data_IF_346690427631
#
_entry.id   IF_346690427631
#
_cell.length_a   1.000
_cell.length_b   1.000
_cell.length_c   1.000
_cell.angle_alpha   90.00
_cell.angle_beta   90.00
_cell.angle_gamma   90.00
#
_symmetry.space_group_name_H-M   'P 1'
#
loop_
_entity.id
_entity.type
_entity.pdbx_description
1 polymer ?
#
# COMPACT_ATOMS: atom_id res chain seq x y z
N UNK A 1 17.04 -32.71 49.63
CA UNK A 1 15.62 -32.21 48.39
C UNK A 1 16.45 -30.74 47.56
N UNK A 2 17.02 -30.93 46.07
CA UNK A 2 17.10 -29.91 45.21
C UNK A 2 15.97 -28.85 44.78
N UNK A 3 15.80 -28.16 45.40
CA UNK A 3 14.68 -27.07 44.59
C UNK A 3 15.38 -26.93 43.19
N UNK A 4 14.09 -27.10 41.88
CA UNK A 4 14.70 -26.51 40.76
C UNK A 4 14.94 -25.52 40.51
N UNK A 5 16.30 -24.76 40.06
CA UNK A 5 16.81 -23.65 39.74
C UNK A 5 15.39 -23.12 38.80
N UNK A 6 14.98 -21.95 38.74
CA UNK A 6 13.96 -21.16 37.71
C UNK A 6 14.80 -21.32 36.84
N UNK A 7 14.25 -21.83 35.10
CA UNK A 7 14.60 -21.85 34.46
C UNK A 7 14.71 -19.99 33.76
N UNK A 8 15.75 -20.15 33.16
CA UNK A 8 16.22 -18.47 32.93
C UNK A 8 15.06 -17.79 31.86
N UNK A 9 14.39 -16.96 31.60
CA UNK A 9 13.08 -16.87 30.62
C UNK A 9 13.98 -16.92 29.23
N UNK A 10 13.34 -17.70 28.60
CA UNK A 10 14.04 -17.72 27.02
C UNK A 10 14.00 -16.20 26.76
N UNK A 11 14.97 -15.73 26.10
CA UNK A 11 14.74 -14.49 25.06
C UNK A 11 14.37 -14.04 24.42
N UNK A 12 13.63 -13.14 24.34
CA UNK A 12 12.20 -12.67 22.93
C UNK A 12 12.78 -13.03 21.90
N UNK A 13 11.98 -13.84 21.03
CA UNK A 13 12.45 -14.11 19.49
C UNK A 13 12.62 -12.20 18.66
N UNK A 14 13.19 -12.05 18.10
CA UNK A 14 13.49 -10.99 17.03
C UNK A 14 12.85 -11.20 15.90
N UNK A 15 12.31 -9.78 15.41
CA UNK A 15 11.42 -9.78 14.02
C UNK A 15 12.02 -8.17 13.65
N UNK A 16 12.78 -8.30 12.96
CA UNK A 16 13.27 -7.35 11.70
C UNK A 16 12.84 -7.12 10.64
N UNK A 17 11.60 -6.08 10.38
CA UNK A 17 11.31 -5.68 9.22
C UNK A 17 12.21 -4.77 8.26
N UNK A 18 12.09 -4.66 6.58
CA UNK A 18 13.04 -4.58 6.38
C UNK A 18 12.24 -3.43 5.06
N UNK A 19 13.22 -2.22 4.95
CA UNK A 19 11.81 -1.28 4.30
C UNK A 19 13.08 -0.09 3.86
N UNK A 20 12.51 0.78 2.49
CA UNK A 20 13.48 1.58 2.10
C UNK A 20 13.60 2.94 2.30
N UNK A 21 12.02 3.45 3.02
CA UNK A 21 12.12 4.06 3.82
C UNK A 21 10.85 4.27 4.86
N UNK A 22 11.45 5.24 5.28
CA UNK A 22 10.43 5.26 7.37
C UNK A 22 9.13 6.04 6.96
N UNK A 23 9.24 6.84 6.07
CA UNK A 23 7.70 7.21 6.02
C UNK A 23 6.67 5.98 5.12
N UNK A 24 7.26 5.47 4.53
CA UNK A 24 5.93 4.40 3.85
C UNK A 24 5.90 3.15 5.01
N UNK A 25 6.81 2.89 5.97
CA UNK A 25 6.74 1.89 6.97
C UNK A 25 5.89 2.64 8.19
N UNK A 26 5.81 4.04 8.69
CA UNK A 26 5.20 4.41 9.07
C UNK A 26 4.10 4.63 8.98
N UNK A 27 3.08 4.73 7.69
CA UNK A 27 2.24 5.34 7.12
C UNK A 27 1.27 3.94 6.69
N UNK A 28 1.77 2.62 6.59
CA UNK A 28 1.57 1.75 5.95
C UNK A 28 1.59 0.21 6.94
N UNK A 29 2.68 0.21 7.62
CA UNK A 29 3.13 -1.05 8.48
C UNK A 29 3.31 -0.81 9.96
N UNK A 30 2.97 0.24 10.47
CA UNK A 30 2.83 0.38 11.85
C UNK A 30 1.19 -0.56 12.49
N UNK A 31 0.33 -0.76 11.75
CA UNK A 31 -0.45 -2.12 12.39
C UNK A 31 -0.22 -3.21 12.80
N UNK A 32 1.09 -3.50 11.62
CA UNK A 32 1.74 -4.96 11.94
C UNK A 32 2.81 -5.06 12.63
N UNK A 33 3.53 -3.94 12.73
CA UNK A 33 4.57 -3.84 14.18
C UNK A 33 4.00 -3.78 15.60
N UNK A 34 3.08 -3.04 15.44
CA UNK A 34 2.21 -2.99 16.91
C UNK A 34 1.67 -4.41 17.35
N UNK A 35 1.25 -5.32 16.23
CA UNK A 35 0.98 -6.29 16.41
C UNK A 35 2.01 -7.51 16.67
N UNK A 36 2.84 -7.52 16.39
CA UNK A 36 4.28 -8.03 16.50
C UNK A 36 4.70 -7.90 18.08
N UNK A 37 5.02 -6.72 18.26
CA UNK A 37 5.50 -5.90 19.41
C UNK A 37 4.09 -6.80 20.62
N UNK A 38 2.85 -6.57 19.75
CA UNK A 38 1.95 -6.92 21.37
C UNK A 38 1.92 -8.47 21.21
N UNK A 39 2.79 -9.42 20.79
CA UNK A 39 2.99 -10.94 20.47
C UNK A 39 4.27 -11.43 21.51
N UNK A 40 5.01 -10.52 21.94
CA UNK A 40 6.04 -10.05 23.28
C UNK A 40 7.11 -10.18 22.10
N UNK A 41 7.30 -10.22 20.83
CA UNK A 41 8.75 -10.10 19.78
C UNK A 41 9.50 -9.06 20.28
N UNK A 42 10.51 -8.99 20.22
CA UNK A 42 11.62 -8.14 20.21
C UNK A 42 11.48 -7.56 18.47
N UNK A 43 11.32 -6.07 18.93
CA UNK A 43 10.73 -5.60 16.98
C UNK A 43 11.99 -4.87 16.49
N UNK A 44 12.38 -4.72 15.27
CA UNK A 44 12.92 -3.67 14.98
C UNK A 44 12.50 -3.22 13.34
N UNK A 45 13.19 -2.47 12.91
CA UNK A 45 12.53 -1.77 11.94
C UNK A 45 14.24 -1.45 11.24
N UNK A 46 14.56 -1.87 10.09
CA UNK A 46 15.98 -1.20 9.32
C UNK A 46 15.15 -0.48 7.85
N UNK A 47 15.71 0.89 7.80
CA UNK A 47 15.61 1.75 6.96
C UNK A 47 16.35 3.40 6.63
N UNK A 48 15.91 4.02 5.97
CA UNK A 48 16.55 5.29 5.68
C UNK A 48 15.44 5.45 6.50
N UNK A 49 16.25 6.54 7.42
CA UNK A 49 15.61 7.70 8.23
C UNK A 49 15.43 8.39 7.84
N UNK A 50 14.55 9.52 8.29
CA UNK A 50 13.74 10.90 7.65
C UNK A 50 13.46 11.38 9.02
N UNK A 51 11.76 11.58 8.66
CA UNK A 51 10.66 12.67 9.81
C UNK A 51 10.06 11.87 10.94
N UNK A 52 10.18 10.05 10.27
CA UNK A 52 9.10 9.19 11.08
C UNK A 52 9.35 8.45 11.87
N UNK A 53 11.14 8.11 12.85
CA UNK A 53 11.69 7.82 13.86
C UNK A 53 11.01 7.68 15.02
N UNK A 54 10.19 9.01 15.52
CA UNK A 54 9.73 9.09 16.80
C UNK A 54 8.18 8.36 16.67
N UNK A 55 7.63 8.64 15.61
CA UNK A 55 6.28 7.62 15.33
C UNK A 55 6.44 6.23 15.46
N UNK A 56 7.53 5.48 15.06
CA UNK A 56 8.08 4.19 14.87
C UNK A 56 8.36 4.06 16.02
N UNK A 57 9.40 4.19 16.97
CA UNK A 57 9.78 4.66 18.49
C UNK A 57 8.66 4.03 19.13
N UNK A 58 7.36 4.84 18.77
CA UNK A 58 6.38 5.48 20.00
C UNK A 58 5.47 4.21 19.89
N UNK A 59 5.62 2.99 19.10
CA UNK A 59 4.55 1.63 18.91
C UNK A 59 5.74 0.52 19.21
N UNK A 60 6.91 1.10 19.88
CA UNK A 60 7.87 -0.18 20.44
C UNK A 60 9.13 -1.06 19.90
N UNK A 61 9.15 -0.04 18.63
CA UNK A 61 9.79 -0.48 17.24
C UNK A 61 11.28 0.02 17.29
N UNK A 62 12.05 -0.78 17.62
CA UNK A 62 13.58 -0.06 17.33
C UNK A 62 13.61 0.39 15.96
N UNK A 63 14.76 1.54 15.51
CA UNK A 63 14.44 1.66 14.54
C UNK A 63 16.29 1.93 14.35
N UNK A 64 16.80 1.39 13.52
CA UNK A 64 18.10 1.09 12.74
C UNK A 64 18.31 1.48 11.38
N UNK A 65 19.13 2.87 11.12
CA UNK A 65 19.67 3.69 10.25
C UNK A 65 19.66 2.40 9.37
N UNK A 66 19.46 2.44 7.72
CA UNK A 66 20.63 1.44 6.96
C UNK A 66 19.95 3.12 5.63
N UNK A 67 21.29 3.19 5.09
CA UNK A 67 20.84 4.38 3.73
C UNK A 67 21.23 2.95 2.02
N UNK A 68 20.31 2.92 1.57
CA UNK A 68 19.40 2.07 0.43
C UNK A 68 18.76 2.83 -0.29
N UNK A 69 19.07 3.31 -1.24
CA UNK A 69 18.11 4.19 -2.62
C UNK A 69 17.26 2.85 -3.03
N UNK A 70 15.84 3.57 -2.61
CA UNK A 70 14.45 2.75 -3.61
C UNK A 70 14.82 2.78 -4.83
N UNK A 71 15.39 3.73 -5.73
CA UNK A 71 15.23 4.25 -6.98
C UNK A 71 16.74 3.59 -7.46
N UNK A 72 17.95 2.97 -7.20
CA UNK A 72 18.53 2.50 -7.16
C UNK A 72 19.19 0.97 -8.05
N UNK A 73 19.13 1.42 -9.67
CA UNK A 73 19.26 -0.18 -9.87
C UNK A 73 20.93 -0.72 -10.27
N UNK A 74 21.74 -0.15 -9.50
CA UNK A 74 23.01 -0.45 -9.39
C UNK A 74 23.16 -2.28 -8.68
N UNK A 75 23.58 -2.96 -8.85
CA UNK A 75 23.81 -4.25 -8.16
C UNK A 75 24.97 -4.05 -7.34
N UNK A 76 26.12 -3.25 -7.63
CA UNK A 76 27.29 -3.28 -6.77
C UNK A 76 26.39 -2.76 -5.06
N UNK A 77 25.80 -1.72 -5.76
CA UNK A 77 25.10 -0.95 -4.36
C UNK A 77 24.57 -1.93 -3.36
N UNK A 78 23.60 -2.35 -4.71
CA UNK A 78 22.46 -3.49 -3.47
C UNK A 78 23.27 -4.72 -2.73
N UNK A 79 24.49 -5.48 -3.47
CA UNK A 79 25.28 -6.20 -3.02
C UNK A 79 25.97 -5.25 -1.78
N UNK A 80 26.70 -4.48 -1.60
CA UNK A 80 26.95 -3.28 -0.58
C UNK A 80 26.06 -3.39 0.92
N UNK A 81 24.67 -2.94 -0.10
CA UNK A 81 23.76 -2.53 1.02
C UNK A 81 23.38 -3.87 1.85
N UNK A 82 23.12 -4.95 0.95
CA UNK A 82 23.10 -6.77 1.57
C UNK A 82 24.11 -6.96 2.41
N UNK A 83 25.00 -6.63 2.26
CA UNK A 83 26.63 -7.22 3.15
C UNK A 83 25.89 -6.12 5.03
N UNK A 84 25.99 -5.27 4.87
CA UNK A 84 25.85 -4.26 5.74
C UNK A 84 24.29 -4.79 6.52
N UNK A 85 23.45 -4.81 5.66
CA UNK A 85 22.16 -5.24 6.81
C UNK A 85 22.41 -7.17 7.07
N UNK A 86 23.29 -7.73 6.36
CA UNK A 86 23.78 -8.97 7.01
C UNK A 86 24.31 -9.11 8.58
N UNK A 87 25.29 -7.73 8.58
CA UNK A 87 25.76 -7.63 9.63
C UNK A 87 24.97 -7.46 10.62
N UNK A 88 23.89 -6.16 10.38
CA UNK A 88 23.09 -5.71 11.21
C UNK A 88 22.01 -6.66 11.78
N UNK A 89 21.33 -7.96 10.85
CA UNK A 89 20.79 -9.01 11.03
C UNK A 89 21.45 -10.03 12.12
N UNK A 90 22.83 -10.19 11.70
CA UNK A 90 23.60 -10.93 12.94
C UNK A 90 23.61 -10.55 14.30
N UNK A 91 23.75 -9.20 14.48
CA UNK A 91 24.37 -8.34 15.53
C UNK A 91 22.64 -8.16 16.41
N UNK A 92 21.06 -8.37 15.64
CA UNK A 92 20.15 -8.63 15.84
C UNK A 92 19.49 -9.66 16.36
N UNK A 93 20.38 -10.66 16.44
CA UNK A 93 20.19 -12.24 15.95
C UNK A 93 18.84 -12.28 15.83
N UNK A 94 18.77 -11.76 14.32
CA UNK A 94 17.32 -11.97 13.58
C UNK A 94 16.73 -12.78 13.67
N UNK A 95 15.61 -13.60 14.33
CA UNK A 95 15.19 -14.89 14.34
C UNK A 95 13.83 -15.25 12.50
N UNK A 96 13.20 -13.55 12.47
CA UNK A 96 12.55 -13.44 11.25
C UNK A 96 12.62 -12.47 10.70
N UNK A 97 12.85 -11.86 9.04
CA UNK A 97 12.99 -11.24 8.73
C UNK A 97 11.85 -10.70 7.63
N UNK A 98 11.00 -9.44 8.10
CA UNK A 98 9.79 -9.06 7.21
C UNK A 98 10.13 -8.23 6.09
N UNK A 99 10.35 -7.99 4.47
CA UNK A 99 11.18 -7.29 3.73
C UNK A 99 9.68 -6.88 3.15
N UNK A 100 9.90 -5.80 2.81
CA UNK A 100 8.92 -5.08 2.66
C UNK A 100 8.92 -4.01 0.91
N UNK A 101 8.04 -4.55 -0.21
CA UNK A 101 8.61 -3.86 -1.16
C UNK A 101 9.34 -4.64 -1.89
N UNK A 102 9.45 -5.12 -3.38
CA UNK A 102 10.42 -5.45 -4.07
C UNK A 102 12.07 -5.07 -3.71
N UNK A 103 12.39 -4.00 -3.79
CA UNK A 103 14.08 -4.08 -3.61
C UNK A 103 14.48 -4.66 -2.16
N UNK A 104 13.37 -4.19 -1.29
CA UNK A 104 13.76 -4.93 -0.04
C UNK A 104 13.88 -6.36 -0.02
N UNK A 105 12.86 -6.93 -0.67
CA UNK A 105 13.15 -8.36 -0.66
C UNK A 105 14.23 -8.98 -0.86
N UNK A 106 14.91 -8.12 -2.48
CA UNK A 106 16.08 -8.62 -3.28
C UNK A 106 16.95 -8.47 -1.95
N UNK A 107 17.31 -7.63 -1.25
CA UNK A 107 18.41 -6.98 -0.71
C UNK A 107 18.47 -7.65 0.87
N UNK A 108 17.04 -7.75 1.29
CA UNK A 108 16.54 -8.30 2.33
C UNK A 108 16.84 -9.86 2.04
N UNK A 109 16.24 -10.29 1.69
CA UNK A 109 16.24 -11.87 1.28
C UNK A 109 17.72 -12.27 0.94
N UNK A 110 18.72 -12.06 0.06
CA UNK A 110 20.30 -12.03 0.51
C UNK A 110 20.68 -12.01 1.47
N UNK A 111 20.55 -10.54 2.39
CA UNK A 111 21.26 -10.69 3.62
C UNK A 111 21.02 -11.79 4.96
N UNK A 112 19.48 -12.06 4.86
CA UNK A 112 18.83 -12.86 5.44
C UNK A 112 19.96 -14.13 5.19
N UNK A 113 19.69 -14.78 3.93
CA UNK A 113 20.51 -15.85 3.48
C UNK A 113 22.19 -15.53 3.77
N UNK A 114 22.33 -14.52 3.71
CA UNK A 114 23.61 -14.42 4.57
C UNK A 114 24.30 -14.13 5.89
N UNK A 115 22.88 -13.77 6.43
CA UNK A 115 23.34 -14.14 8.31
C UNK A 115 22.76 -15.29 8.59
N UNK A 116 21.91 -16.12 7.76
CA UNK A 116 21.83 -17.83 8.22
C UNK A 116 20.23 -17.16 9.21
N UNK A 117 19.27 -16.53 8.42
CA UNK A 117 17.88 -15.67 9.06
C UNK A 117 17.22 -17.48 8.69
N UNK A 118 16.45 -17.57 9.80
CA UNK A 118 15.92 -19.08 9.34
C UNK A 118 14.70 -19.04 8.85
N UNK A 119 13.67 -17.81 9.30
CA UNK A 119 12.19 -17.57 8.91
C UNK A 119 12.13 -16.15 8.05
N UNK A 120 11.43 -16.27 6.33
CA UNK A 120 11.23 -15.13 6.13
C UNK A 120 9.82 -14.51 5.57
N UNK A 121 9.32 -13.30 5.52
CA UNK A 121 7.98 -12.54 5.35
C UNK A 121 8.59 -12.03 4.16
N UNK A 122 7.52 -11.99 2.97
CA UNK A 122 8.07 -11.02 1.63
C UNK A 122 6.70 -10.63 1.46
N UNK A 123 6.35 -9.47 1.57
CA UNK A 123 5.57 -8.65 1.34
C UNK A 123 5.62 -7.69 -0.13
N UNK A 124 5.52 -7.93 -1.55
CA UNK A 124 5.67 -7.33 -2.84
C UNK A 124 4.46 -6.51 -1.94
N UNK A 125 4.70 -5.33 -1.81
CA UNK A 125 3.38 -3.83 -2.28
C UNK A 125 3.31 -3.52 -3.91
N UNK A 126 1.88 -4.23 -4.67
CA UNK A 126 2.04 -4.18 -5.96
C UNK A 126 3.57 -4.09 -6.51
N UNK A 127 3.32 -4.65 -7.83
CA UNK A 127 4.36 -4.94 -9.00
C UNK A 127 4.89 -3.40 -9.35
N UNK A 128 4.72 -2.21 -8.49
CA UNK A 128 5.55 -0.86 -9.15
C UNK A 128 5.37 -0.79 -10.86
N UNK A 129 6.60 -0.80 -11.06
CA UNK A 129 7.04 -0.01 -12.53
C UNK A 129 6.79 -1.97 -13.56
N UNK A 130 7.17 -2.48 -12.96
CA UNK A 130 7.29 -4.37 -13.33
C UNK A 130 5.86 -4.71 -13.79
N UNK A 131 5.21 -4.62 -13.38
CA UNK A 131 3.59 -4.54 -13.13
C UNK A 131 2.92 -3.54 -14.70
N UNK A 132 3.33 -2.41 -14.84
CA UNK A 132 2.89 -1.91 -15.52
C UNK A 132 3.43 -1.74 -16.94
N UNK A 133 4.74 -2.76 -16.84
CA UNK A 133 5.60 -3.32 -18.17
C UNK A 133 4.89 -4.69 -19.51
N UNK A 134 4.52 -4.41 -20.18
CA UNK A 134 4.08 -5.59 -21.54
C UNK A 134 4.60 -6.19 -21.61
N UNK A 135 6.22 -5.47 -22.07
CA UNK A 135 6.73 -5.82 -23.07
C UNK A 135 8.05 -6.96 -22.96
N UNK A 136 8.41 -7.44 -23.24
CA UNK A 136 9.66 -8.81 -23.38
C UNK A 136 10.27 -8.96 -22.14
N UNK A 137 11.16 -7.38 -22.37
CA UNK A 137 11.52 -6.97 -21.27
C UNK A 137 10.96 -7.42 -19.93
N UNK A 138 10.05 -6.28 -19.61
CA UNK A 138 9.08 -6.67 -18.48
C UNK A 138 8.69 -8.19 -18.08
N UNK A 139 8.56 -8.90 -18.99
CA UNK A 139 8.28 -10.13 -18.85
C UNK A 139 9.07 -11.08 -18.23
N UNK A 140 10.77 -10.84 -19.04
CA UNK A 140 11.44 -11.36 -18.44
C UNK A 140 11.70 -11.18 -17.09
N UNK A 141 12.09 -10.02 -16.98
CA UNK A 141 12.26 -9.27 -15.58
C UNK A 141 11.28 -9.76 -14.29
N UNK A 142 10.19 -10.08 -14.85
CA UNK A 142 9.23 -10.70 -13.64
C UNK A 142 9.65 -12.22 -13.26
N UNK A 143 9.21 -12.94 -14.60
CA UNK A 143 10.01 -14.31 -14.43
C UNK A 143 11.55 -14.62 -13.83
N UNK A 144 12.86 -14.00 -14.01
CA UNK A 144 14.19 -13.86 -13.14
C UNK A 144 13.83 -13.59 -11.94
N UNK A 145 12.76 -12.06 -11.65
CA UNK A 145 12.46 -12.12 -9.97
C UNK A 145 11.44 -13.16 -9.30
N UNK A 146 10.69 -13.82 -10.24
CA UNK A 146 9.52 -14.69 -9.43
C UNK A 146 10.86 -16.16 -8.94
N UNK A 147 11.22 -16.58 -10.25
CA UNK A 147 12.62 -17.36 -9.82
C UNK A 147 13.48 -17.26 -8.77
N UNK A 148 13.89 -16.00 -8.48
CA UNK A 148 15.51 -15.85 -7.63
C UNK A 148 13.90 -15.39 -6.01
N UNK A 149 13.63 -14.91 -6.04
CA UNK A 149 12.47 -14.87 -4.73
C UNK A 149 11.80 -16.43 -4.33
N UNK A 150 10.99 -17.36 -4.86
CA UNK A 150 10.86 -18.47 -4.52
C UNK A 150 11.60 -19.77 -4.69
N UNK A 151 13.40 -19.10 -4.77
CA UNK A 151 14.23 -20.49 -5.45
C UNK A 151 15.14 -19.70 -3.95
N UNK A 152 16.33 -19.06 -4.45
CA UNK A 152 17.73 -19.29 -3.80
C UNK A 152 17.02 -18.00 -2.29
N UNK A 153 16.62 -17.16 -2.47
CA UNK A 153 16.05 -16.39 -1.43
C UNK A 153 14.90 -17.00 -0.45
N UNK A 154 14.33 -18.42 -0.91
CA UNK A 154 13.55 -18.72 0.18
C UNK A 154 14.02 -19.57 1.17
N UNK A 155 13.16 -20.25 1.61
CA UNK A 155 13.43 -21.00 2.70
C UNK A 155 12.23 -21.75 2.90
N UNK A 156 12.45 -23.44 3.67
CA UNK A 156 10.89 -23.93 4.18
C UNK A 156 10.15 -22.84 5.31
N UNK A 157 10.59 -21.98 5.61
CA UNK A 157 10.04 -20.90 6.41
C UNK A 157 9.26 -19.60 5.85
N UNK A 158 9.66 -19.33 4.26
CA UNK A 158 9.43 -18.41 3.60
C UNK A 158 7.89 -18.26 3.72
N UNK A 159 7.15 -16.89 3.74
CA UNK A 159 5.86 -16.99 3.22
C UNK A 159 6.08 -15.79 2.72
N UNK A 160 4.69 -15.54 2.33
CA UNK A 160 4.54 -14.56 1.50
C UNK A 160 2.84 -13.89 1.75
N UNK A 161 2.98 -12.48 1.41
CA UNK A 161 2.04 -11.30 2.00
C UNK A 161 2.15 -10.72 1.14
N UNK A 162 0.57 -10.57 0.15
CA UNK A 162 -0.13 -9.71 -1.04
C UNK A 162 -1.13 -9.19 -0.67
N UNK A 163 -1.68 -8.22 -0.92
CA UNK A 163 -2.35 -7.49 -1.16
C UNK A 163 -3.23 -7.72 -2.03
N UNK A 164 -3.34 -8.23 -2.78
CA UNK A 164 -4.25 -9.05 -3.80
C UNK A 164 -3.93 -9.87 -4.14
N UNK A 165 -5.33 -11.05 -4.85
CA UNK A 165 -4.54 -12.49 -5.76
C UNK A 165 -4.13 -12.48 -6.70
N UNK A 166 -4.15 -11.20 -7.34
CA UNK A 166 -3.35 -11.18 -9.12
C UNK A 166 -2.16 -11.00 -9.02
N UNK A 167 -1.35 -9.94 -7.83
CA UNK A 167 0.07 -9.94 -7.39
C UNK A 167 0.54 -10.82 -7.32
N UNK A 168 -0.35 -11.88 -6.52
CA UNK A 168 0.41 -13.32 -6.33
C UNK A 168 0.52 -14.10 -7.40
N UNK A 169 -0.40 -14.42 -8.06
CA UNK A 169 -0.51 -15.23 -9.52
C UNK A 169 0.48 -14.50 -10.70
N UNK A 170 0.81 -13.74 -10.21
CA UNK A 170 1.65 -12.61 -11.33
C UNK A 170 3.21 -13.34 -10.78
N UNK A 171 3.65 -13.36 -8.85
CA UNK A 171 4.58 -13.74 -8.77
C UNK A 171 4.80 -15.62 -9.02
N UNK A 172 3.77 -16.34 -9.99
CA UNK A 172 3.59 -17.93 -9.89
C UNK A 172 3.05 -18.71 -8.76
N UNK A 173 2.64 -17.90 -8.06
CA UNK A 173 2.43 -18.09 -6.59
C UNK A 173 0.87 -18.37 -6.51
N UNK A 174 0.15 -19.65 -5.88
CA UNK A 174 -1.53 -19.68 -6.11
C UNK A 174 -1.75 -18.85 -5.07
N UNK A 175 -2.73 -18.20 -5.23
CA UNK A 175 -3.22 -17.49 -3.44
C UNK A 175 -3.62 -18.21 -2.56
N UNK A 176 -4.21 -19.35 -3.00
CA UNK A 176 -4.66 -20.46 -2.20
C UNK A 176 -3.41 -21.34 -1.09
N UNK A 177 -2.49 -21.22 -1.57
CA UNK A 177 -1.05 -21.90 -0.71
C UNK A 177 -0.95 -21.45 0.21
N UNK A 178 -0.78 -22.50 0.84
CA UNK A 178 -0.52 -22.30 2.36
C UNK A 178 0.68 -21.32 2.87
N UNK A 179 1.50 -21.04 2.41
CA UNK A 179 2.87 -20.27 1.93
C UNK A 179 2.60 -18.96 1.52
N UNK A 180 1.21 -18.52 1.30
CA UNK A 180 0.37 -17.41 0.74
C UNK A 180 -0.20 -16.83 1.81
N UNK A 181 -0.41 -15.60 2.48
CA UNK A 181 -1.81 -15.21 2.63
C UNK A 181 -1.98 -13.54 2.00
N UNK A 182 -2.86 -13.15 1.81
CA UNK A 182 -3.71 -11.86 1.16
C UNK A 182 -4.69 -11.45 2.32
N UNK A 183 -3.77 -10.13 2.09
CA UNK A 183 -4.54 -9.34 3.30
C UNK A 183 -4.83 -7.79 2.71
N UNK A 184 -5.70 -6.96 3.35
CA UNK A 184 -6.27 -5.76 3.34
C UNK A 184 -5.52 -4.75 2.85
N UNK A 185 -4.18 -5.05 2.41
CA UNK A 185 -3.40 -3.19 2.29
C UNK A 185 -2.85 -3.53 3.56
N UNK A 186 -3.15 -2.27 4.10
CA UNK A 186 -1.88 -1.39 5.17
C UNK A 186 -3.33 -1.59 6.60
N UNK A 187 -4.59 -2.12 5.81
CA UNK A 187 -5.90 -1.90 6.64
C UNK A 187 -6.12 -0.53 6.93
N UNK A 188 -7.83 -0.37 7.43
CA UNK A 188 -7.82 1.01 7.98
C UNK A 188 -8.43 0.60 9.33
N UNK A 189 -8.47 2.15 10.10
CA UNK A 189 -8.89 2.02 10.99
C UNK A 189 -10.43 2.74 11.39
N UNK A 190 -11.77 1.60 11.43
CA UNK A 190 -12.58 3.00 10.57
C UNK A 190 -13.21 3.37 11.86
N UNK A 191 -13.06 3.64 13.00
CA UNK A 191 -13.18 4.35 14.13
C UNK A 191 -12.66 5.91 13.89
N UNK A 192 -11.39 6.16 12.82
CA UNK A 192 -10.52 7.05 13.07
C UNK A 192 -11.21 7.68 11.47
N UNK A 193 -11.74 6.79 10.81
CA UNK A 193 -12.32 6.89 9.56
C UNK A 193 -14.16 7.24 9.58
N UNK A 194 -14.81 7.59 10.39
CA UNK A 194 -16.01 7.89 10.90
C UNK A 194 -17.02 8.28 9.22
N UNK A 195 -17.80 7.85 9.07
CA UNK A 195 -18.58 8.10 7.95
C UNK A 195 -19.39 9.85 8.43
N UNK A 196 -19.60 10.47 7.20
CA UNK A 196 -19.88 11.76 7.55
C UNK A 196 -21.11 11.66 6.36
N UNK A 197 -22.39 12.94 6.58
CA UNK A 197 -23.38 12.90 5.68
C UNK A 197 -22.78 13.56 4.22
N UNK A 198 -23.25 13.33 2.99
CA UNK A 198 -22.69 13.37 1.81
C UNK A 198 -22.64 15.02 1.65
N UNK A 199 -22.09 15.48 1.45
CA UNK A 199 -22.04 17.27 0.74
C UNK A 199 -23.16 17.48 0.39
N UNK A 200 -24.00 18.56 -0.08
CA UNK A 200 -24.69 19.35 -0.76
C UNK A 200 -24.44 19.04 -2.24
N UNK A 201 -25.49 18.34 -3.17
CA UNK A 201 -25.26 18.44 -4.62
C UNK A 201 -26.19 19.24 -5.86
N UNK A 202 -26.14 19.61 -6.39
CA UNK A 202 -24.91 19.87 -7.16
C UNK A 202 -23.83 20.74 -6.90
N UNK A 203 -22.40 20.82 -7.41
CA UNK A 203 -22.02 19.74 -8.27
C UNK A 203 -21.68 18.42 -7.50
N UNK A 204 -21.21 17.41 -7.87
CA UNK A 204 -20.81 16.46 -8.16
C UNK A 204 -19.30 16.63 -7.41
N UNK A 205 -18.75 16.36 -6.48
CA UNK A 205 -17.35 16.72 -5.64
C UNK A 205 -16.50 15.66 -5.71
N UNK A 206 -15.50 15.62 -6.15
CA UNK A 206 -14.33 14.04 -6.51
C UNK A 206 -13.37 14.40 -5.80
N UNK A 207 -12.80 13.72 -5.60
CA UNK A 207 -11.23 13.64 -4.79
C UNK A 207 -10.21 12.84 -5.24
N UNK A 208 -9.39 13.09 -5.52
CA UNK A 208 -8.27 12.67 -5.44
C UNK A 208 -7.08 13.20 -4.56
N UNK A 209 -6.45 12.15 -3.47
CA UNK A 209 -5.55 12.33 -2.55
C UNK A 209 -4.95 11.10 -2.93
N UNK A 210 -3.77 11.70 -3.33
CA UNK A 210 -2.72 10.69 -3.65
C UNK A 210 -0.96 11.87 -3.93
N UNK A 211 -0.09 11.40 -4.27
CA UNK A 211 1.38 11.80 -4.63
C UNK A 211 0.87 12.33 -6.32
N UNK A 212 1.54 13.35 -6.55
CA UNK A 212 1.11 14.04 -7.59
C UNK A 212 1.94 13.69 -8.72
N UNK A 213 1.88 12.40 -9.30
CA UNK A 213 2.51 11.44 -10.51
C UNK A 213 2.09 11.54 -11.51
N UNK A 214 2.16 11.05 -12.74
CA UNK A 214 1.24 10.84 -13.68
C UNK A 214 1.35 9.41 -13.90
N UNK A 215 1.95 8.28 -12.80
CA UNK A 215 1.15 7.04 -13.14
C UNK A 215 0.03 7.40 -12.57
N UNK A 216 0.00 8.16 -11.28
CA UNK A 216 -1.84 8.39 -11.07
C UNK A 216 -2.77 8.62 -11.59
N UNK A 217 -2.66 8.68 -12.84
CA UNK A 217 -3.37 9.27 -14.22
C UNK A 217 -4.65 10.45 -13.43
N UNK A 218 -3.68 11.87 -12.68
CA UNK A 218 -4.32 12.78 -12.70
C UNK A 218 -4.18 13.48 -13.80
N UNK A 219 -3.75 13.51 -14.74
CA UNK A 219 -4.27 13.91 -15.92
C UNK A 219 -5.47 13.54 -16.74
N UNK A 220 -5.62 12.43 -16.44
CA UNK A 220 -6.86 11.50 -17.29
C UNK A 220 -8.15 11.52 -16.07
N UNK A 221 -7.74 12.18 -14.85
CA UNK A 221 -9.00 12.69 -14.27
C UNK A 221 -9.80 14.36 -14.47
N UNK A 222 -8.11 14.70 -15.16
CA UNK A 222 -8.54 16.60 -15.17
C UNK A 222 -9.40 16.57 -16.73
N UNK A 223 -9.03 15.58 -17.86
CA UNK A 223 -9.58 15.74 -18.94
C UNK A 223 -11.10 15.10 -19.36
N UNK A 224 -11.31 14.40 -17.92
CA UNK A 224 -12.55 13.44 -17.79
C UNK A 224 -13.44 14.12 -17.13
N UNK A 225 -12.90 15.43 -16.01
CA UNK A 225 -14.14 16.01 -15.72
C UNK A 225 -14.09 17.49 -16.77
N UNK A 226 -13.18 17.81 -17.48
CA UNK A 226 -13.43 19.14 -18.18
C UNK A 226 -14.74 18.35 -19.19
N UNK A 227 -14.45 17.14 -20.37
CA UNK A 227 -15.68 16.36 -20.82
C UNK A 227 -16.68 16.41 -20.33
N UNK A 228 -16.80 15.79 -18.39
CA UNK A 228 -17.86 16.25 -18.26
C UNK A 228 -18.62 17.42 -17.99
N UNK A 229 -17.98 18.44 -17.91
CA UNK A 229 -18.62 19.46 -17.67
C UNK A 229 -18.86 20.15 -19.08
N UNK A 230 -18.19 20.30 -20.11
CA UNK A 230 -18.52 20.18 -21.16
C UNK A 230 -19.84 19.54 -21.93
N UNK A 231 -20.28 18.64 -21.70
CA UNK A 231 -21.39 17.78 -21.38
C UNK A 231 -22.46 18.61 -20.55
N UNK A 232 -22.67 19.38 -19.81
CA UNK A 232 -23.03 20.53 -18.77
C UNK A 232 -23.45 19.36 -17.05
N UNK A 233 -22.50 18.70 -16.95
CA UNK A 233 -22.32 17.98 -16.36
C UNK A 233 -21.84 18.51 -14.79
N UNK A 234 -22.67 19.18 -13.46
CA UNK A 234 -21.80 19.42 -12.54
C UNK A 234 -20.95 18.93 -11.62
N UNK A 235 -19.64 18.76 -12.39
CA UNK A 235 -18.96 17.82 -11.83
C UNK A 235 -17.75 18.65 -11.01
N UNK A 236 -17.12 18.89 -9.84
CA UNK A 236 -16.04 19.71 -9.72
C UNK A 236 -14.68 18.63 -9.10
N UNK A 237 -13.63 18.64 -9.25
CA UNK A 237 -12.81 17.93 -9.06
C UNK A 237 -11.61 18.51 -7.75
N UNK A 238 -11.00 18.10 -7.04
CA UNK A 238 -10.32 18.34 -5.85
C UNK A 238 -8.95 17.65 -5.82
N UNK A 239 -7.85 18.29 -6.46
CA UNK A 239 -6.38 17.42 -5.80
C UNK A 239 -5.82 17.48 -4.94
N UNK A 240 -4.89 16.34 -3.90
CA UNK A 240 -4.45 16.77 -2.55
C UNK A 240 -3.34 15.72 -3.15
N UNK A 241 -2.26 16.47 -2.44
CA UNK A 241 -1.02 16.03 -2.76
C UNK A 241 0.22 17.05 -3.15
N UNK A 242 1.38 16.64 -2.96
CA UNK A 242 2.16 17.30 -3.18
C UNK A 242 3.09 16.34 -4.49
N UNK A 243 3.78 16.92 -5.38
CA UNK A 243 5.09 16.59 -6.41
C UNK A 243 5.88 16.05 -5.77
N UNK A 244 6.47 14.38 -6.21
CA UNK A 244 7.44 13.77 -5.32
C UNK A 244 8.71 14.21 -6.07
N UNK A 245 9.77 15.05 -5.22
CA UNK A 245 11.01 15.59 -5.96
C UNK A 245 11.99 14.84 -5.86
N UNK A 246 11.58 13.61 -5.89
CA UNK A 246 13.00 12.00 -5.93
C UNK A 246 12.53 11.17 -7.12
N UNK A 247 10.78 11.51 -7.81
CA UNK A 247 10.27 10.84 -8.30
C UNK A 247 10.35 11.51 -9.97
N UNK A 248 11.32 11.20 -10.98
CA UNK A 248 11.45 11.53 -12.73
C UNK A 248 9.74 11.61 -13.44
N UNK A 249 8.47 10.97 -12.23
CA UNK A 249 7.12 10.97 -12.93
C UNK A 249 6.33 11.85 -12.05
N UNK A 250 7.21 12.91 -11.35
CA UNK A 250 6.38 13.71 -10.95
C UNK A 250 5.51 15.04 -11.36
N UNK A 251 4.37 15.33 -11.31
CA UNK A 251 3.74 16.01 -11.99
C UNK A 251 4.31 17.56 -11.45
N UNK A 252 5.02 18.58 -12.42
CA UNK A 252 5.08 20.13 -12.47
C UNK A 252 4.53 20.78 -11.13
N UNK A 253 4.39 21.46 -10.31
CA UNK A 253 3.59 22.18 -10.08
C UNK A 253 2.69 23.52 -10.53
N UNK A 254 3.75 24.11 -11.93
CA UNK A 254 2.83 24.52 -12.28
C UNK A 254 1.93 23.81 -13.27
N UNK A 255 2.36 22.74 -13.84
CA UNK A 255 0.80 22.42 -14.59
C UNK A 255 -0.40 21.83 -13.53
N UNK A 256 -0.18 21.98 -12.22
CA UNK A 256 -1.21 21.68 -11.10
C UNK A 256 -1.89 22.59 -10.95
N UNK A 257 -0.87 23.76 -11.10
CA UNK A 257 -1.40 25.22 -11.33
C UNK A 257 -2.38 25.47 -12.29
N UNK A 258 -2.26 25.29 -13.42
CA UNK A 258 -2.73 25.57 -15.04
C UNK A 258 -3.68 24.76 -14.70
N UNK A 259 -3.84 23.55 -14.29
CA UNK A 259 -5.41 22.51 -14.17
C UNK A 259 -6.12 23.16 -12.95
N UNK A 260 -6.07 24.10 -12.34
CA UNK A 260 -6.54 24.56 -11.15
C UNK A 260 -7.46 25.63 -11.48
N UNK A 261 -8.59 25.42 -12.80
CA UNK A 261 -9.11 26.24 -13.02
C UNK A 261 -11.01 25.67 -13.49
N UNK A 262 -11.95 26.22 -13.72
CA UNK A 262 -13.10 25.42 -14.66
C UNK A 262 -13.56 24.35 -13.48
N UNK A 263 -13.57 24.55 -12.06
CA UNK A 263 -14.63 23.00 -11.26
C UNK A 263 -13.61 22.44 -10.96
N UNK A 264 -12.02 22.56 -11.23
CA UNK A 264 -10.78 21.88 -10.55
C UNK A 264 -9.83 22.75 -9.61
N UNK A 265 -9.30 21.97 -8.96
CA UNK A 265 -8.88 22.75 -7.47
C UNK A 265 -7.18 21.84 -6.96
N UNK A 266 -6.41 22.57 -7.26
CA UNK A 266 -5.38 21.45 -6.17
C UNK A 266 -5.07 22.26 -4.74
N UNK A 267 -5.08 21.39 -4.38
CA UNK A 267 -5.08 22.11 -2.52
C UNK A 267 -3.86 21.84 -1.82
N UNK A 268 -2.81 21.10 -2.42
CA UNK A 268 -1.01 20.64 -1.91
C UNK A 268 -1.26 19.43 -0.73
N UNK A 269 -0.67 19.26 -0.24
CA UNK A 269 -0.63 17.95 0.90
C UNK A 269 -2.01 18.39 1.71
N UNK A 270 -2.51 17.53 2.20
CA UNK A 270 -3.50 17.94 3.19
C UNK A 270 -2.60 16.43 4.64
N UNK A 271 -3.13 16.92 5.96
CA UNK A 271 -2.72 15.86 7.11
C UNK A 271 -3.95 15.05 7.48
N UNK A 272 -5.46 15.91 7.53
CA UNK A 272 -6.69 15.25 8.11
C UNK A 272 -7.25 14.90 6.06
N UNK A 273 -6.90 13.68 6.14
CA UNK A 273 -7.64 13.04 5.00
C UNK A 273 -9.44 12.94 5.30
N UNK A 274 -9.19 12.79 6.64
CA UNK A 274 -10.90 12.53 6.68
C UNK A 274 -12.25 13.89 6.52
N UNK A 275 -11.42 14.96 6.95
CA UNK A 275 -11.61 16.45 6.40
C UNK A 275 -12.30 15.96 5.05
N UNK A 276 -11.22 15.76 4.01
CA UNK A 276 -11.29 15.59 2.59
C UNK A 276 -12.39 14.77 2.30
N UNK A 277 -12.53 13.82 2.59
CA UNK A 277 -13.71 12.72 2.92
C UNK A 277 -15.41 13.20 2.94
N UNK A 278 -14.97 14.07 4.31
CA UNK A 278 -16.04 14.57 4.51
C UNK A 278 -16.64 15.53 3.56
N UNK A 279 -15.74 16.31 3.01
CA UNK A 279 -16.19 17.93 1.90
C UNK A 279 -16.72 17.10 0.35
N UNK A 280 -16.65 15.72 0.26
CA UNK A 280 -16.60 14.97 -1.37
C UNK A 280 -17.57 13.82 -1.19
N UNK A 281 -17.86 13.64 -2.47
CA UNK A 281 -18.86 12.65 -2.26
C UNK A 281 -18.15 11.06 -2.83
N UNK A 282 -16.84 11.48 -3.80
CA UNK A 282 -16.40 10.55 -4.49
C UNK A 282 -15.09 10.29 -4.22
N UNK A 283 -14.18 9.30 -4.01
CA UNK A 283 -13.04 9.52 -4.41
C UNK A 283 -12.22 8.46 -5.55
N UNK A 284 -11.70 9.28 -6.43
CA UNK A 284 -10.94 8.95 -7.79
C UNK A 284 -9.47 8.82 -7.60
N UNK A 285 -9.30 6.98 -8.23
CA UNK A 285 -8.10 6.96 -8.44
C UNK A 285 -7.83 6.06 -9.79
N UNK A 286 -7.33 7.13 -11.30
CA UNK A 286 -7.57 6.53 -12.19
C UNK A 286 -6.37 6.22 -12.91
N UNK A 287 -5.42 5.45 -11.66
CA UNK A 287 -4.15 5.44 -12.22
C UNK A 287 -3.93 4.17 -12.66
N UNK A 288 -2.43 4.47 -13.85
CA UNK A 288 -1.78 3.41 -14.65
C UNK A 288 -2.08 2.32 -14.86
N UNK A 289 -1.77 1.64 -13.03
CA UNK A 289 -1.48 0.27 -13.14
C UNK A 289 -0.27 0.65 -11.63
N UNK A 290 0.22 -0.63 -11.27
CA UNK A 290 1.06 -1.12 -9.97
C UNK A 290 0.97 -0.55 -9.00
N UNK A 291 -0.03 -0.53 -8.28
CA UNK A 291 -0.92 -0.53 -7.05
C UNK A 291 -1.07 -1.59 -6.70
N UNK A 292 -1.09 -2.17 -5.09
CA UNK A 292 -0.70 -2.81 -4.34
C UNK A 292 -2.48 -2.59 -4.06
N UNK A 293 -2.66 -2.55 -2.65
CA UNK A 293 -3.99 -1.53 -2.35
C UNK A 293 -3.92 -0.64 -1.91
N UNK A 294 -4.62 0.33 -2.84
CA UNK A 294 -4.82 1.86 -2.60
C UNK A 294 -5.16 2.39 -0.93
N UNK A 295 -4.34 2.51 -0.27
CA UNK A 295 -5.20 3.36 1.20
C UNK A 295 -5.92 4.18 1.08
N UNK A 296 -5.67 5.01 0.01
CA UNK A 296 -6.42 6.54 -0.40
C UNK A 296 -8.08 5.99 -0.50
N UNK A 297 -8.50 5.19 -1.54
CA UNK A 297 -9.41 4.14 -1.60
C UNK A 297 -10.41 3.76 -0.31
N UNK A 298 -8.93 2.86 0.66
CA UNK A 298 -9.60 2.31 2.31
C UNK A 298 -10.08 3.59 2.76
N UNK A 299 -9.51 4.86 3.04
CA UNK A 299 -9.84 5.73 3.59
C UNK A 299 -11.11 6.54 3.19
N UNK A 300 -11.60 6.58 1.88
CA UNK A 300 -12.67 7.14 1.63
C UNK A 300 -13.99 6.09 1.96
N UNK A 301 -13.44 4.47 1.76
CA UNK A 301 -14.60 3.73 1.61
C UNK A 301 -15.16 3.57 3.10
N UNK A 302 -14.19 3.97 4.20
CA UNK A 302 -14.57 3.26 5.13
C UNK A 302 -15.11 4.88 6.14
N UNK A 303 -14.80 5.96 5.35
CA UNK A 303 -15.89 7.28 5.11
C UNK A 303 -17.08 7.44 4.59
N UNK A 304 -17.44 6.10 4.38
CA UNK A 304 -18.70 6.21 3.57
C UNK A 304 -18.70 6.79 1.99
N UNK A 305 -17.49 7.05 1.51
CA UNK A 305 -17.43 7.69 0.25
C UNK A 305 -18.20 6.30 -1.15
N UNK A 306 -18.40 6.74 -1.96
CA UNK A 306 -18.40 5.76 -3.70
C UNK A 306 -16.77 5.96 -3.72
N UNK A 307 -16.43 4.84 -4.92
CA UNK A 307 -15.01 5.05 -5.32
C UNK A 307 -15.39 4.77 -7.02
N UNK A 308 -13.86 5.42 -7.91
CA UNK A 308 -14.25 5.62 -8.88
C UNK A 308 -12.79 4.98 -9.41
N UNK A 309 -12.19 3.97 -9.73
CA UNK A 309 -11.09 3.87 -10.02
C UNK A 309 -10.96 2.97 -11.50
N UNK A 310 -9.45 2.68 -11.37
CA UNK A 310 -9.23 1.76 -12.56
C UNK A 310 -9.14 0.52 -12.44
N UNK A 311 -9.64 -0.26 -13.28
CA UNK A 311 -9.83 -1.55 -13.38
C UNK A 311 -8.14 -2.45 -13.15
N UNK A 312 -7.70 -2.19 -12.44
CA UNK A 312 -6.07 -2.51 -12.01
C UNK A 312 -6.38 -3.61 -10.74
N UNK A 313 -5.01 -4.61 -10.45
CA UNK A 313 -5.46 -5.42 -9.48
C UNK A 313 -5.86 -4.77 -7.95
N UNK A 314 -5.19 -4.11 -7.50
CA UNK A 314 -5.21 -3.85 -6.19
C UNK A 314 -6.59 -2.50 -6.11
N UNK A 315 -7.04 -2.02 -7.36
CA UNK A 315 -8.51 -1.38 -7.19
C UNK A 315 -9.64 -2.58 -7.41
N UNK A 316 -9.34 -3.50 -7.95
CA UNK A 316 -10.51 -4.51 -8.35
C UNK A 316 -10.27 -5.59 -6.83
N UNK A 317 -9.20 -5.38 -6.04
CA UNK A 317 -9.39 -6.12 -4.79
C UNK A 317 -10.38 -5.82 -3.99
N UNK A 318 -10.51 -4.30 -4.05
CA UNK A 318 -11.65 -3.52 -3.07
C UNK A 318 -12.79 -3.33 -3.67
N UNK A 319 -12.64 -3.00 -5.09
CA UNK A 319 -14.16 -2.52 -5.71
C UNK A 319 -14.59 -3.78 -6.52
N UNK A 320 -15.60 -3.81 -6.28
CA UNK A 320 -16.78 -4.81 -7.46
C UNK A 320 -17.29 -3.99 -7.63
N UNK A 321 -17.30 -3.78 -9.87
CA UNK A 321 -18.00 -2.53 -10.18
C UNK A 321 -19.38 -2.63 -10.13
N UNK A 322 -19.83 -1.47 -9.67
CA UNK A 322 -21.50 -1.01 -9.49
C UNK A 322 -21.51 -1.38 -8.28
N UNK A 323 -21.41 -1.71 -7.45
CA UNK A 323 -20.96 -2.76 -5.74
C UNK A 323 -20.70 -1.27 -5.03
N UNK A 324 -19.44 -1.35 -5.33
CA UNK A 324 -18.58 0.16 -3.86
C UNK A 324 -18.69 1.15 -4.73
N UNK A 325 -18.55 0.96 -6.02
CA UNK A 325 -18.24 2.50 -7.51
C UNK A 325 -18.34 1.27 -8.29
N UNK A 326 -17.42 2.16 -9.12
CA UNK A 326 -17.39 2.20 -10.79
C UNK A 326 -15.50 2.13 -10.99
N UNK A 327 -15.24 0.32 -11.93
CA UNK A 327 -13.77 0.58 -12.40
C UNK A 327 -14.50 0.95 -13.98
N UNK A 328 -13.06 1.56 -14.39
CA UNK A 328 -12.98 2.01 -15.88
C UNK A 328 -11.69 1.84 -15.98
N UNK A 329 -11.65 1.23 -17.87
CA UNK A 329 -10.42 1.12 -18.07
C UNK A 329 -9.52 2.27 -18.01
N UNK A 330 -7.82 1.66 -17.75
CA UNK A 330 -6.80 2.57 -17.00
C UNK A 330 -6.70 3.38 -18.49
N UNK A 331 -6.46 4.90 -18.49
CA UNK A 331 -6.12 5.46 -19.34
C UNK A 331 -7.29 6.30 -20.42
N UNK A 332 -8.44 5.64 -19.99
CA UNK A 332 -9.72 6.09 -20.54
C UNK A 332 -10.76 7.10 -20.35
N UNK A 333 -9.90 8.68 -20.64
CA UNK A 333 -10.61 9.77 -20.44
C UNK A 333 -12.00 9.56 -20.79
N UNK A 334 -12.58 9.09 -21.97
CA UNK A 334 -13.96 8.81 -22.28
C UNK A 334 -14.81 7.87 -20.57
N UNK A 335 -14.17 6.42 -20.64
CA UNK A 335 -14.98 6.06 -19.44
C UNK A 335 -15.17 6.79 -17.99
N UNK A 336 -14.08 7.46 -18.06
CA UNK A 336 -13.85 8.12 -16.96
C UNK A 336 -14.99 8.84 -16.89
N UNK A 337 -14.88 9.94 -18.03
CA UNK A 337 -15.81 11.30 -17.90
C UNK A 337 -17.59 10.61 -17.84
N UNK A 338 -17.76 9.45 -18.61
CA UNK A 338 -19.31 9.15 -18.31
C UNK A 338 -20.35 8.42 -17.38
N UNK A 339 -19.00 7.94 -16.32
CA UNK A 339 -18.57 7.38 -15.20
C UNK A 339 -19.15 8.54 -14.44
N UNK A 340 -18.44 9.76 -14.20
CA UNK A 340 -18.62 10.38 -13.60
C UNK A 340 -20.14 11.79 -14.14
N UNK A 341 -20.56 11.93 -15.56
CA UNK A 341 -21.58 12.30 -15.53
C UNK A 341 -22.61 11.08 -14.83
N UNK A 342 -23.06 9.86 -15.25
CA UNK A 342 -23.74 8.59 -14.49
C UNK A 342 -24.40 9.54 -13.13
N UNK A 343 -22.93 9.46 -12.06
CA UNK A 343 -22.88 9.59 -11.09
C UNK A 343 -23.29 11.11 -10.77
N UNK A 344 -23.28 11.92 -11.00
CA UNK A 344 -23.57 13.16 -11.06
C UNK A 344 -25.20 13.25 -11.32
N UNK A 345 -26.06 12.92 -12.11
CA UNK A 345 -27.13 12.44 -12.59
C UNK A 345 -28.21 11.34 -11.67
N UNK A 346 -27.39 10.99 -10.57
CA UNK A 346 -28.59 9.81 -9.71
C UNK A 346 -27.44 10.11 -8.47
N UNK A 347 -27.85 10.94 -7.48
CA UNK A 347 -27.49 11.46 -6.24
C UNK A 347 -27.56 9.91 -5.72
N UNK A 348 -29.02 9.31 -5.58
CA UNK A 348 -29.11 7.98 -4.61
C UNK A 348 -27.82 7.01 -5.16
N UNK A 349 -27.39 6.76 -6.22
CA UNK A 349 -26.64 6.06 -6.46
C UNK A 349 -25.51 6.13 -5.99
N UNK A 350 -24.75 7.14 -5.64
CA UNK A 350 -23.29 7.94 -5.05
C UNK A 350 -23.87 7.69 -3.69
N UNK A 351 -24.84 7.66 -3.03
CA UNK A 351 -25.11 6.98 -1.41
C UNK A 351 -24.80 5.63 -1.47
N UNK A 352 -25.74 5.05 -2.35
CA UNK A 352 -25.59 3.76 -2.11
C UNK A 352 -23.97 2.91 -2.39
N UNK A 353 -23.89 3.30 -3.46
CA UNK A 353 -22.48 2.85 -3.11
C UNK A 353 -20.70 3.21 -1.96
N UNK A 354 -21.22 4.58 -1.88
CA UNK A 354 -20.94 4.89 -0.23
C UNK A 354 -20.87 4.03 0.83
N UNK A 355 -22.17 3.35 1.06
CA UNK A 355 -22.68 2.77 1.91
C UNK A 355 -22.15 1.38 1.49
N UNK A 356 -22.18 0.74 0.72
CA UNK A 356 -21.23 0.04 -0.05
C UNK A 356 -19.87 -0.41 -0.02
N UNK A 357 -19.23 0.45 -0.24
CA UNK A 357 -17.80 0.62 0.04
C UNK A 357 -17.34 0.45 1.56
N UNK A 358 -18.57 1.20 2.62
CA UNK A 358 -17.81 1.56 4.21
C UNK A 358 -18.15 -0.67 4.23
N UNK A 359 -19.36 -0.78 4.18
CA UNK A 359 -19.66 -2.63 4.32
C UNK A 359 -18.24 -3.17 4.03
N UNK A 360 -17.96 -3.36 2.66
CA UNK A 360 -17.09 -3.47 2.09
C UNK A 360 -15.40 -3.47 3.06
N UNK A 361 -15.29 -2.69 3.61
CA UNK A 361 -14.02 -2.10 4.43
C UNK A 361 -14.12 -3.24 5.75
N UNK A 362 -15.41 -2.83 6.32
CA UNK A 362 -15.74 -3.84 7.62
C UNK A 362 -15.41 -5.24 7.30
N UNK A 363 -16.63 -5.85 6.49
CA UNK A 363 -17.06 -7.15 6.67
C UNK A 363 -15.52 -7.74 5.65
N UNK A 364 -14.94 -7.32 4.96
CA UNK A 364 -14.22 -7.60 3.73
C UNK A 364 -12.66 -8.24 4.01
N UNK A 365 -12.24 -8.03 5.92
CA UNK A 365 -10.40 -8.14 6.05
C UNK A 365 -9.61 -6.89 5.60
N UNK A 366 -10.34 -5.83 5.60
CA UNK A 366 -9.77 -4.34 4.91
C UNK A 366 -9.20 -3.34 6.43
N UNK A 367 -10.05 -3.95 7.72
CA UNK A 367 -9.37 -3.42 8.91
C UNK A 367 -8.10 -3.68 9.28
N UNK A 368 -7.57 -2.69 10.10
CA UNK A 368 -5.85 -2.60 10.52
C UNK A 368 -6.67 -4.02 11.73
N UNK A 369 -7.30 -4.04 12.24
CA UNK A 369 -7.57 -5.77 13.19
C UNK A 369 -7.54 -6.62 12.45
N UNK A 370 -8.39 -6.97 11.48
CA UNK A 370 -8.23 -8.24 9.88
C UNK A 370 -6.88 -8.59 9.51
N UNK A 371 -6.29 -7.62 9.36
CA UNK A 371 -4.49 -7.11 8.90
C UNK A 371 -3.63 -7.69 10.42
N UNK A 372 -3.92 -6.96 11.31
CA UNK A 372 -3.20 -7.55 12.32
C UNK A 372 -3.49 -9.04 12.91
N UNK A 373 -4.35 -9.43 12.39
CA UNK A 373 -4.80 -11.22 12.84
C UNK A 373 -4.34 -11.98 12.36
N UNK A 374 -4.11 -11.55 10.79
CA UNK A 374 -3.40 -12.18 9.75
C UNK A 374 -1.78 -12.25 9.58
N UNK A 375 -1.07 -11.39 10.06
CA UNK A 375 0.12 -11.24 10.21
C UNK A 375 0.80 -11.65 11.74
N UNK A 376 -0.28 -11.96 12.69
CA UNK A 376 -0.49 -12.37 13.76
C UNK A 376 -0.35 -13.64 13.68
N UNK A 377 -0.84 -14.81 12.84
CA UNK A 377 -1.01 -16.32 12.35
C UNK A 377 0.29 -16.57 11.95
N UNK A 378 0.69 -15.46 10.77
CA UNK A 378 2.50 -15.85 9.85
C UNK A 378 3.11 -15.89 11.32
N UNK A 379 3.34 -14.94 12.11
CA UNK A 379 4.60 -14.92 13.59
C UNK A 379 4.33 -15.68 13.75
N UNK A 380 3.31 -16.42 14.59
CA UNK A 380 3.19 -17.47 15.62
C UNK A 380 3.33 -18.63 14.79
N UNK A 381 3.22 -18.93 13.46
CA UNK A 381 3.51 -20.28 13.26
C UNK A 381 5.51 -20.14 12.92
N UNK A 382 5.93 -19.00 12.29
CA UNK A 382 7.37 -18.78 11.76
C UNK A 382 7.57 -18.60 13.70
N UNK A 383 7.70 -18.47 14.49
CA UNK A 383 8.47 -18.73 16.27
C UNK A 383 8.53 -19.83 16.55
N UNK A 384 7.47 -20.76 15.83
CA UNK A 384 7.28 -22.14 16.26
C UNK A 384 7.29 -22.25 17.97
N UNK A 385 6.92 -23.26 18.31
CA UNK A 385 7.21 -23.74 19.63
C UNK A 385 7.81 -23.82 20.38
#
# INVERSE_FOLDING_TARGET
MDRPTPSEPTPPKTLVFVVTEDWFFASHFLPMARAAVAMGLSVAVVTRVRDHRGAIEAVGVRVVPLEDERSSLNPMAAGYAAGQLASILKALKADIVHCIALRSILVGGTAAAMAGVPARVYAPTGLGLLGARSDAAGRFARTALRHLIRGPLATGRTRFLFENPDDARAFGLDPADTAVTIVGGAGIDPDAHRPAPLPPAPPLRVAIVSRMLWSKGIDVAVEAVREARAAGSPVALSLYGAPDPSNRRAIPEETLREWSRDGIAWHGPTQDVSRVWAAHHLACLPSRGGEGLPRTLLEAAACGRGLVATDVPGCRALIRDRVEGVLVPPGSVAALSAALIRLAADPEAVARVGTAARARVIEGGFTEAAVAGAVRAIYAELVGP
#
